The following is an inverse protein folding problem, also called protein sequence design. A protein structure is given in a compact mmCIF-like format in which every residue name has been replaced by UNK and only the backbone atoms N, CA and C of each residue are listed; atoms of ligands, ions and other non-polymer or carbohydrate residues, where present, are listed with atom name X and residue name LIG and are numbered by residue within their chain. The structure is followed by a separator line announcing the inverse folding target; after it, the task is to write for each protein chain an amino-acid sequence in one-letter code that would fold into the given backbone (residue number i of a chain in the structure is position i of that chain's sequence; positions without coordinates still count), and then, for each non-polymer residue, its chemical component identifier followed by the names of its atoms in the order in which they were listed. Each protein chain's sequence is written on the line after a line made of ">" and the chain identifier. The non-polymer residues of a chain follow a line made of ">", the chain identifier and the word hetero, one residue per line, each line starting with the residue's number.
data_IF_502633852991
#
_entry.id   IF_502633852991
#
_cell.length_a   1.000
_cell.length_b   1.000
_cell.length_c   1.000
_cell.angle_alpha   90.00
_cell.angle_beta   90.00
_cell.angle_gamma   90.00
#
_symmetry.space_group_name_H-M   'P 1'
#
loop_
_entity.id
_entity.type
_entity.pdbx_description
1 polymer ?
#
# COMPACT_ATOMS: atom_id res chain seq x y z
N UNK A 1 18.32 -27.97 -32.82
CA UNK A 1 17.76 -27.61 -31.54
C UNK A 1 18.06 -28.63 -30.32
N UNK A 2 18.52 -28.31 -29.45
CA UNK A 2 18.96 -29.45 -28.46
C UNK A 2 18.33 -29.57 -27.30
N UNK A 3 17.11 -29.99 -26.52
CA UNK A 3 16.43 -30.19 -26.25
C UNK A 3 17.38 -30.58 -25.15
N UNK A 4 18.15 -29.76 -24.15
CA UNK A 4 18.50 -29.68 -23.28
C UNK A 4 17.27 -30.41 -21.94
N UNK A 5 17.53 -31.36 -21.15
CA UNK A 5 16.95 -31.84 -20.14
C UNK A 5 17.38 -31.17 -19.30
N UNK A 6 16.31 -30.55 -18.56
CA UNK A 6 16.64 -29.93 -17.31
C UNK A 6 16.19 -31.28 -16.23
N UNK A 7 17.18 -31.84 -15.45
CA UNK A 7 17.00 -32.63 -14.59
C UNK A 7 17.09 -32.00 -13.34
N UNK A 8 16.50 -31.16 -12.78
CA UNK A 8 16.44 -29.49 -12.22
C UNK A 8 15.06 -29.62 -12.24
N UNK A 9 14.53 -29.62 -12.90
CA UNK A 9 12.68 -29.52 -13.12
C UNK A 9 11.96 -30.28 -11.94
N UNK A 10 12.21 -29.28 -11.10
CA UNK A 10 11.31 -30.43 -10.03
C UNK A 10 9.94 -31.27 -10.32
N UNK A 11 9.70 -32.20 -9.85
CA UNK A 11 8.27 -32.51 -10.49
C UNK A 11 7.21 -32.18 -9.65
N UNK A 12 6.40 -31.76 -10.71
CA UNK A 12 5.04 -30.89 -10.25
C UNK A 12 4.21 -31.82 -9.09
N UNK A 13 3.39 -31.08 -8.61
CA UNK A 13 2.36 -31.65 -7.65
C UNK A 13 1.68 -32.72 -8.14
N UNK A 14 1.54 -32.93 -9.19
CA UNK A 14 0.86 -34.23 -10.13
C UNK A 14 2.07 -35.65 -10.25
N UNK A 15 3.46 -34.84 -10.85
CA UNK A 15 4.29 -35.79 -11.20
C UNK A 15 4.83 -36.17 -10.47
N UNK A 16 5.03 -36.10 -9.44
CA UNK A 16 6.40 -35.92 -8.17
C UNK A 16 5.68 -37.58 -7.13
N UNK A 17 4.32 -37.54 -7.14
CA UNK A 17 3.52 -38.38 -6.31
C UNK A 17 3.49 -39.77 -7.23
N UNK A 18 3.19 -39.59 -8.74
CA UNK A 18 3.14 -40.86 -9.56
C UNK A 18 4.48 -41.29 -9.34
N UNK A 19 5.28 -40.42 -9.50
CA UNK A 19 6.72 -41.13 -9.93
C UNK A 19 7.02 -41.84 -8.47
N UNK A 20 7.10 -41.08 -7.23
CA UNK A 20 7.20 -42.17 -6.17
C UNK A 20 6.05 -42.83 -6.11
N UNK A 21 5.25 -43.15 -6.01
CA UNK A 21 4.31 -44.22 -6.03
C UNK A 21 4.52 -45.26 -7.27
N UNK A 22 5.27 -45.40 -8.22
CA UNK A 22 6.16 -45.90 -9.36
C UNK A 22 7.45 -46.61 -8.40
N UNK A 23 8.34 -45.79 -8.21
CA UNK A 23 9.06 -45.84 -7.45
C UNK A 23 9.33 -46.74 -5.79
N UNK A 24 8.19 -46.65 -5.17
CA UNK A 24 7.84 -47.40 -4.28
C UNK A 24 6.80 -48.63 -4.50
N UNK A 25 6.35 -48.95 -5.38
CA UNK A 25 5.61 -50.08 -5.68
C UNK A 25 7.02 -51.12 -6.10
N UNK A 26 7.71 -50.30 -7.93
CA UNK A 26 9.11 -51.42 -8.32
C UNK A 26 9.88 -51.69 -6.75
N UNK A 27 10.48 -50.68 -5.65
CA UNK A 27 11.19 -51.44 -4.76
C UNK A 27 10.89 -51.93 -3.72
N UNK A 28 9.38 -51.86 -3.52
CA UNK A 28 8.83 -53.04 -2.48
C UNK A 28 8.49 -54.29 -3.81
N UNK A 29 7.87 -54.62 -4.69
CA UNK A 29 7.94 -55.61 -5.10
C UNK A 29 10.04 -56.47 -5.43
N UNK A 30 10.72 -55.67 -6.19
CA UNK A 30 12.05 -56.25 -6.02
C UNK A 30 12.37 -56.76 -4.34
N UNK A 31 12.10 -56.69 -2.96
CA UNK A 31 12.30 -56.59 -1.98
C UNK A 31 11.06 -57.80 -1.24
N UNK A 32 10.19 -57.79 -2.01
CA UNK A 32 9.42 -59.13 -1.91
C UNK A 32 9.90 -60.15 -2.85
N UNK A 33 10.41 -60.43 -3.46
CA UNK A 33 11.20 -61.23 -4.89
C UNK A 33 12.26 -61.74 -4.39
N UNK A 34 13.20 -60.72 -3.34
CA UNK A 34 14.56 -61.14 -2.28
C UNK A 34 14.19 -61.65 -1.38
N UNK A 35 13.09 -62.03 -0.62
CA UNK A 35 12.44 -62.43 0.53
C UNK A 35 13.17 -61.44 1.67
N UNK A 36 13.46 -60.55 1.78
CA UNK A 36 14.15 -59.40 2.20
C UNK A 36 12.71 -59.05 3.27
N UNK A 37 13.40 -59.14 4.83
CA UNK A 37 12.69 -58.74 5.58
C UNK A 37 11.66 -57.57 5.40
N UNK A 38 10.53 -57.72 5.93
CA UNK A 38 9.59 -56.35 6.07
C UNK A 38 9.90 -55.28 6.69
N UNK A 39 10.64 -55.62 8.15
CA UNK A 39 11.08 -54.20 8.63
C UNK A 39 11.74 -53.57 8.16
N UNK A 40 12.72 -54.08 7.38
CA UNK A 40 13.58 -53.32 6.31
C UNK A 40 13.41 -51.87 5.90
N UNK A 41 12.10 -52.26 5.73
CA UNK A 41 11.17 -50.92 4.71
C UNK A 41 10.93 -50.19 5.74
N UNK A 42 10.45 -49.84 6.86
CA UNK A 42 10.07 -48.97 7.63
C UNK A 42 11.41 -48.52 8.47
N UNK A 43 12.40 -49.05 8.65
CA UNK A 43 13.56 -48.81 9.22
C UNK A 43 14.17 -47.53 8.14
N UNK A 44 14.30 -48.15 6.65
CA UNK A 44 14.31 -46.89 5.45
C UNK A 44 13.76 -45.74 5.57
N UNK A 45 12.62 -45.57 5.73
CA UNK A 45 11.63 -44.98 5.77
C UNK A 45 11.87 -43.95 6.74
N UNK A 46 11.89 -44.78 7.90
CA UNK A 46 11.97 -43.96 9.48
C UNK A 46 13.69 -43.05 8.96
N UNK A 47 14.75 -43.62 8.83
CA UNK A 47 15.78 -42.99 7.99
C UNK A 47 15.68 -41.52 6.88
N UNK A 48 14.68 -42.21 5.90
CA UNK A 48 14.73 -41.16 5.15
C UNK A 48 13.45 -39.73 5.58
N UNK A 49 12.38 -39.69 6.77
CA UNK A 49 12.04 -39.52 7.53
C UNK A 49 13.01 -38.06 8.21
N UNK A 50 13.76 -38.72 9.22
CA UNK A 50 14.68 -38.23 9.77
C UNK A 50 15.56 -37.36 8.88
N UNK A 51 15.90 -38.27 8.04
CA UNK A 51 16.50 -36.95 7.07
C UNK A 51 16.12 -35.53 6.65
N UNK A 52 14.99 -36.18 5.83
CA UNK A 52 13.88 -34.92 5.53
C UNK A 52 13.57 -33.84 6.03
N UNK A 53 13.47 -34.44 7.58
CA UNK A 53 13.29 -32.78 8.91
C UNK A 53 14.15 -32.33 8.82
N UNK A 54 15.52 -33.20 9.31
CA UNK A 54 16.67 -32.12 9.06
C UNK A 54 17.29 -31.21 7.88
N UNK A 55 16.79 -31.81 6.67
CA UNK A 55 17.02 -30.96 5.38
C UNK A 55 16.32 -30.01 5.74
N UNK A 56 14.58 -30.31 5.87
CA UNK A 56 13.89 -29.03 5.60
C UNK A 56 13.91 -28.08 6.42
N UNK A 57 14.77 -28.39 7.95
CA UNK A 57 14.50 -27.24 8.89
C UNK A 57 15.95 -26.52 8.22
N UNK A 58 17.24 -27.06 8.50
CA UNK A 58 18.54 -26.65 7.49
C UNK A 58 17.87 -25.52 6.50
N UNK A 59 16.65 -25.84 5.59
CA UNK A 59 16.41 -25.13 4.76
C UNK A 59 15.30 -24.54 5.19
N UNK A 60 14.68 -24.22 6.72
CA UNK A 60 13.44 -23.11 6.56
C UNK A 60 12.63 -23.29 6.06
N UNK A 61 11.80 -24.78 5.49
CA UNK A 61 10.57 -25.15 5.06
C UNK A 61 9.69 -24.46 6.46
N UNK A 62 8.26 -25.17 6.04
CA UNK A 62 7.08 -24.16 6.67
C UNK A 62 7.26 -25.57 7.47
N UNK A 63 6.42 -25.87 8.86
CA UNK A 63 6.42 -26.93 9.51
C UNK A 63 5.08 -27.22 9.16
N UNK A 64 3.97 -26.80 8.33
CA UNK A 64 2.88 -27.73 7.47
C UNK A 64 3.91 -28.89 6.49
N UNK A 65 4.90 -27.91 5.59
CA UNK A 65 5.70 -29.21 4.75
C UNK A 65 6.55 -29.98 5.35
N UNK A 66 6.50 -29.43 6.93
CA UNK A 66 7.49 -31.30 7.44
C UNK A 66 6.79 -32.35 8.29
N UNK A 67 5.34 -31.94 8.58
CA UNK A 67 4.50 -32.64 9.07
C UNK A 67 4.43 -33.64 7.52
N UNK A 68 3.89 -32.77 6.51
CA UNK A 68 3.18 -33.53 5.30
C UNK A 68 4.48 -34.54 4.76
N UNK A 69 5.24 -33.95 4.87
CA UNK A 69 6.57 -35.01 4.57
C UNK A 69 7.08 -36.32 5.74
N UNK A 70 6.47 -35.84 7.15
CA UNK A 70 6.37 -37.09 8.24
C UNK A 70 5.10 -37.90 7.66
N UNK A 71 4.52 -37.67 7.50
CA UNK A 71 3.09 -38.27 6.59
C UNK A 71 3.12 -39.27 5.25
N UNK A 72 4.41 -38.99 4.06
CA UNK A 72 4.96 -38.87 3.18
C UNK A 72 5.32 -40.62 3.67
N UNK A 73 6.92 -39.89 4.49
CA UNK A 73 7.17 -41.35 4.88
C UNK A 73 6.74 -42.30 5.61
N UNK A 74 5.55 -41.71 6.40
CA UNK A 74 5.32 -43.15 6.96
C UNK A 74 4.38 -43.59 6.55
N UNK A 75 3.55 -43.31 5.32
CA UNK A 75 2.56 -43.80 4.60
C UNK A 75 3.05 -44.61 3.70
N UNK A 76 4.89 -44.40 2.90
CA UNK A 76 5.71 -45.05 2.38
C UNK A 76 5.76 -46.42 3.12
N UNK A 77 6.62 -45.81 4.19
CA UNK A 77 7.48 -47.42 5.23
C UNK A 77 6.12 -48.54 5.39
N UNK A 78 4.95 -47.88 5.52
CA UNK A 78 3.92 -48.79 6.12
C UNK A 78 3.10 -49.62 5.24
N UNK A 79 3.09 -49.13 4.28
CA UNK A 79 3.02 -49.53 2.86
C UNK A 79 3.73 -50.33 2.27
N UNK A 80 4.93 -50.37 1.91
CA UNK A 80 6.37 -51.04 1.68
C UNK A 80 6.60 -52.16 2.46
N UNK A 81 6.30 -51.64 3.68
CA UNK A 81 6.70 -52.95 4.69
C UNK A 81 5.26 -54.57 4.34
N UNK A 82 3.97 -53.81 4.45
CA UNK A 82 2.85 -54.80 3.90
C UNK A 82 3.06 -55.13 2.30
N UNK A 83 3.85 -54.56 1.37
CA UNK A 83 3.73 -54.90 0.07
C UNK A 83 4.58 -56.40 0.08
N UNK A 84 5.57 -56.02 1.14
CA UNK A 84 6.89 -56.77 1.46
C UNK A 84 6.51 -58.15 1.60
N UNK A 85 5.80 -58.25 2.82
CA UNK A 85 5.23 -59.22 3.28
C UNK A 85 4.08 -59.97 2.70
N UNK A 86 3.01 -59.47 1.88
CA UNK A 86 1.71 -59.92 1.39
C UNK A 86 2.07 -60.12 -0.16
N UNK A 87 2.99 -59.31 -0.85
CA UNK A 87 3.07 -59.11 -2.23
C UNK A 87 2.44 -57.76 -2.62
N UNK A 88 2.72 -57.46 -3.62
CA UNK A 88 2.17 -55.84 -4.24
C UNK A 88 1.28 -55.63 -5.07
N UNK A 89 1.23 -56.84 -5.93
CA UNK A 89 0.43 -57.10 -7.12
C UNK A 89 -1.54 -57.25 -6.92
N UNK A 90 -2.13 -57.20 -5.39
CA UNK A 90 -3.37 -57.10 -5.19
C UNK A 90 -3.95 -55.67 -5.82
N UNK A 91 -5.48 -55.42 -6.34
CA UNK A 91 -6.23 -54.35 -6.60
C UNK A 91 -6.27 -53.94 -5.38
N UNK A 92 -6.34 -54.11 -4.29
CA UNK A 92 -6.47 -53.63 -3.01
C UNK A 92 -4.97 -52.42 -2.91
N UNK A 93 -3.97 -53.53 -3.04
CA UNK A 93 -2.47 -52.37 -2.77
C UNK A 93 -1.96 -51.93 -3.66
N UNK A 94 -2.48 -51.93 -5.07
CA UNK A 94 -2.10 -50.54 -5.95
C UNK A 94 -3.73 -49.59 -5.98
N UNK A 95 -4.27 -50.16 -5.72
CA UNK A 95 -5.59 -48.88 -5.58
C UNK A 95 -5.31 -47.98 -3.49
N UNK A 96 -4.71 -48.79 -2.67
CA UNK A 96 -4.10 -47.96 -1.51
C UNK A 96 -3.03 -46.83 -2.18
N UNK A 97 -2.50 -47.76 -2.82
CA UNK A 97 -0.68 -47.16 -2.94
C UNK A 97 -0.95 -45.86 -4.07
N UNK A 98 -2.13 -45.88 -4.97
CA UNK A 98 -2.25 -44.69 -6.40
C UNK A 98 -3.40 -43.66 -5.42
N UNK A 99 -4.42 -44.32 -4.40
CA UNK A 99 -5.14 -43.41 -3.35
C UNK A 99 -4.40 -42.44 -2.34
N UNK A 100 -3.34 -43.03 -1.74
CA UNK A 100 -2.14 -42.47 -1.09
C UNK A 100 -1.12 -41.25 -1.87
N UNK A 101 -1.07 -42.07 -2.89
CA UNK A 101 -0.04 -41.28 -3.75
C UNK A 101 -0.95 -39.77 -4.42
N UNK A 102 -2.09 -40.02 -5.04
CA UNK A 102 -3.24 -38.61 -4.84
C UNK A 102 -3.49 -37.89 -4.21
N UNK A 103 -3.77 -38.77 -2.51
CA UNK A 103 -4.39 -37.77 -1.80
C UNK A 103 -2.96 -36.71 -1.29
N UNK A 104 -1.60 -37.67 -1.19
CA UNK A 104 -0.35 -36.53 -1.00
C UNK A 104 -0.19 -35.61 -1.88
N UNK A 105 -0.42 -35.71 -3.44
CA UNK A 105 -0.34 -34.99 -4.21
C UNK A 105 -1.27 -33.58 -4.42
N UNK A 106 -2.38 -33.99 -4.15
CA UNK A 106 -3.57 -33.10 -4.02
C UNK A 106 -2.92 -31.92 -2.77
N UNK A 107 -2.64 -32.63 -1.34
CA UNK A 107 -2.48 -31.88 -0.20
C UNK A 107 -1.16 -31.05 -0.69
N UNK A 108 0.05 -31.27 -1.41
CA UNK A 108 1.24 -30.32 -1.80
C UNK A 108 0.66 -29.44 -2.76
N UNK A 109 -0.44 -29.64 -3.42
CA UNK A 109 -0.77 -28.59 -4.28
C UNK A 109 -1.33 -27.73 -3.38
N UNK A 110 -2.56 -27.75 -2.77
CA UNK A 110 -3.20 -27.17 -1.85
C UNK A 110 -2.34 -26.41 -1.16
N UNK A 111 -1.49 -26.80 -0.06
CA UNK A 111 -0.36 -25.95 0.35
C UNK A 111 0.24 -25.07 -0.55
N UNK A 112 1.19 -25.20 -1.67
CA UNK A 112 1.90 -24.83 -2.55
C UNK A 112 0.46 -23.34 -2.94
N UNK A 113 -0.70 -23.44 -3.35
CA UNK A 113 -2.01 -22.69 -3.38
C UNK A 113 -2.04 -21.48 -2.26
N UNK A 114 -2.00 -22.04 -1.07
CA UNK A 114 -1.87 -21.56 0.00
C UNK A 114 -0.91 -20.20 0.29
N UNK A 115 -0.19 -20.59 -0.08
CA UNK A 115 1.59 -20.23 0.20
C UNK A 115 1.94 -19.04 -0.50
N UNK A 116 1.34 -19.33 -2.28
CA UNK A 116 1.03 -18.84 -2.97
C UNK A 116 0.51 -17.15 -2.62
N UNK A 117 -0.84 -17.33 -1.94
CA UNK A 117 -1.58 -16.50 -2.00
C UNK A 117 -1.42 -15.65 -0.47
N UNK A 118 -0.43 -16.82 0.47
CA UNK A 118 0.19 -16.06 1.76
C UNK A 118 0.47 -14.41 1.72
N UNK A 119 1.79 -13.81 0.78
CA UNK A 119 2.03 -12.71 0.31
C UNK A 119 1.02 -11.57 0.26
N UNK A 120 0.09 -11.83 -1.24
CA UNK A 120 -0.71 -10.79 -1.25
C UNK A 120 -1.51 -10.34 -0.22
N UNK A 121 -2.19 -11.38 0.30
CA UNK A 121 -2.79 -11.41 1.58
C UNK A 121 -2.33 -10.97 2.67
N UNK A 122 -1.31 -10.54 3.13
CA UNK A 122 -0.34 -10.08 4.01
C UNK A 122 -0.33 -8.72 3.93
N UNK A 123 0.10 -8.02 2.31
CA UNK A 123 -0.25 -6.61 1.58
C UNK A 123 -1.44 -5.95 2.05
N UNK A 124 -2.45 -6.79 1.31
CA UNK A 124 -3.61 -6.55 1.62
C UNK A 124 -4.19 -6.47 2.91
N UNK A 125 -3.91 -6.58 3.80
CA UNK A 125 -4.33 -6.34 5.31
C UNK A 125 -3.72 -5.45 5.54
N UNK A 126 -2.08 -5.44 5.53
CA UNK A 126 -1.26 -4.22 5.55
C UNK A 126 -1.84 -2.46 5.64
N UNK A 127 -2.01 -2.38 4.02
CA UNK A 127 -2.55 -1.85 3.38
C UNK A 127 -4.15 -1.36 4.20
N UNK A 128 -4.73 -2.27 4.20
CA UNK A 128 -6.78 -1.73 5.28
C UNK A 128 -5.80 -1.07 6.37
N UNK A 129 -4.86 -1.87 6.96
CA UNK A 129 -4.76 -0.97 8.46
C UNK A 129 -4.20 0.12 8.29
N UNK A 130 -3.22 0.53 7.12
CA UNK A 130 -2.57 1.45 7.45
C UNK A 130 -3.90 2.86 7.00
N UNK A 131 -4.98 2.38 5.87
CA UNK A 131 -6.35 3.54 5.50
C UNK A 131 -6.71 3.36 7.34
N UNK A 132 -7.28 2.44 7.26
CA UNK A 132 -8.35 2.31 9.34
C UNK A 132 -7.66 3.25 9.67
N UNK A 133 -5.78 3.49 10.41
CA UNK A 133 -5.52 4.23 11.45
C UNK A 133 -5.47 5.45 10.41
N UNK A 134 -5.29 5.81 8.78
CA UNK A 134 -5.34 7.65 8.53
C UNK A 134 -7.01 8.00 8.78
N UNK A 135 -7.75 7.11 8.41
CA UNK A 135 -9.14 7.26 8.65
C UNK A 135 -9.16 7.65 10.27
N UNK A 136 -9.06 6.68 10.93
CA UNK A 136 -8.74 7.43 12.30
C UNK A 136 -8.48 8.80 13.05
N UNK A 137 -7.24 9.44 11.79
CA UNK A 137 -6.73 10.26 12.50
C UNK A 137 -6.98 11.47 11.57
N UNK A 138 -7.95 11.40 10.99
CA UNK A 138 -8.98 12.23 10.27
C UNK A 138 -10.26 12.80 10.69
N UNK A 139 -10.92 11.41 11.10
CA UNK A 139 -12.08 11.82 11.95
C UNK A 139 -11.27 12.71 13.76
N UNK A 140 -10.54 12.36 14.51
CA UNK A 140 -10.16 13.09 15.27
C UNK A 140 -10.00 14.50 14.88
N UNK A 141 -9.09 15.05 14.11
CA UNK A 141 -9.09 16.42 13.16
C UNK A 141 -10.69 17.17 12.67
N UNK A 142 -11.85 15.95 12.33
CA UNK A 142 -12.74 16.29 11.80
C UNK A 142 -13.87 16.88 12.75
N UNK A 143 -13.55 15.91 13.89
CA UNK A 143 -14.27 16.29 15.17
C UNK A 143 -13.44 17.04 15.91
N UNK A 144 -12.32 18.04 15.77
CA UNK A 144 -11.66 18.69 17.13
C UNK A 144 -12.41 20.31 16.17
N UNK A 145 -12.37 20.08 14.87
CA UNK A 145 -12.95 21.47 13.53
C UNK A 145 -14.20 21.39 13.73
N UNK A 146 -15.18 20.54 13.78
CA UNK A 146 -16.62 20.72 14.24
C UNK A 146 -17.11 21.64 15.40
N UNK A 147 -16.32 20.78 16.57
CA UNK A 147 -16.50 21.53 18.04
C UNK A 147 -15.67 22.72 17.94
N UNK A 148 -14.66 23.24 17.38
CA UNK A 148 -13.88 24.73 17.28
C UNK A 148 -15.02 25.36 16.87
N UNK A 149 -15.92 24.98 15.37
CA UNK A 149 -16.64 25.69 14.88
C UNK A 149 -17.96 26.24 15.46
N UNK A 150 -18.15 25.13 16.69
CA UNK A 150 -19.48 25.21 17.32
C UNK A 150 -19.03 26.31 18.92
N UNK A 151 -18.06 26.52 19.14
CA UNK A 151 -17.30 26.96 20.16
C UNK A 151 -17.58 28.51 19.78
N UNK A 152 -16.45 29.10 18.40
CA UNK A 152 -16.41 29.72 18.16
C UNK A 152 -17.29 30.89 17.65
N UNK A 153 -18.22 29.89 16.45
CA UNK A 153 -19.52 30.75 15.81
C UNK A 153 -20.98 30.34 16.64
N UNK A 154 -21.03 29.78 17.97
CA UNK A 154 -22.36 29.32 18.30
C UNK A 154 -23.01 28.39 17.28
N UNK A 155 -22.55 27.37 16.33
CA UNK A 155 -23.26 26.84 15.44
C UNK A 155 -22.96 25.60 15.44
N UNK A 156 -23.81 24.62 16.15
CA UNK A 156 -23.38 23.38 16.96
C UNK A 156 -24.19 22.42 15.12
N UNK A 157 -23.51 21.20 15.23
CA UNK A 157 -23.89 20.14 14.11
C UNK A 157 -23.16 20.17 12.88
N UNK A 158 -22.24 21.24 12.83
CA UNK A 158 -21.11 21.16 11.45
C UNK A 158 -20.84 19.75 11.46
N UNK A 159 -20.70 19.31 10.05
CA UNK A 159 -19.72 17.91 9.60
C UNK A 159 -18.72 18.30 8.62
N UNK A 160 -17.54 17.74 9.27
CA UNK A 160 -16.36 17.94 8.20
C UNK A 160 -16.56 16.83 7.39
N UNK A 161 -17.08 16.79 6.12
CA UNK A 161 -17.20 15.71 5.54
C UNK A 161 -16.06 15.40 4.43
N UNK A 162 -14.71 16.60 4.35
CA UNK A 162 -13.41 15.90 3.62
C UNK A 162 -12.55 17.08 4.74
N UNK A 163 -11.39 16.27 4.34
CA UNK A 163 -9.91 16.78 4.99
C UNK A 163 -8.73 16.70 3.52
N UNK A 164 -8.58 17.19 2.70
CA UNK A 164 -7.03 17.35 2.17
C UNK A 164 -5.68 18.38 2.59
N UNK A 165 -5.07 17.48 2.99
CA UNK A 165 -3.51 17.99 3.64
C UNK A 165 -2.63 18.27 2.30
N UNK A 166 -2.40 19.46 2.36
CA UNK A 166 -1.28 20.29 1.39
C UNK A 166 0.16 19.85 1.52
N UNK A 167 0.76 19.15 0.44
CA UNK A 167 2.16 19.32 0.40
C UNK A 167 3.37 19.73 1.51
N UNK A 168 2.73 21.31 1.90
CA UNK A 168 3.42 22.23 2.17
C UNK A 168 2.96 22.78 3.70
N UNK A 169 2.94 22.33 4.66
CA UNK A 169 2.57 22.91 5.94
C UNK A 169 0.87 23.29 5.91
N UNK A 170 -0.04 22.31 6.10
CA UNK A 170 -1.74 23.00 5.64
C UNK A 170 -2.58 22.01 5.79
N UNK A 171 -3.65 22.23 5.70
CA UNK A 171 -5.04 21.59 4.88
C UNK A 171 -6.35 21.99 4.73
N UNK A 172 -6.89 21.89 3.84
CA UNK A 172 -8.30 21.97 3.39
C UNK A 172 -9.22 21.48 4.26
N UNK A 173 -10.36 21.91 4.67
CA UNK A 173 -11.82 21.32 5.16
C UNK A 173 -12.69 21.39 4.72
N UNK A 174 -13.55 20.51 3.98
CA UNK A 174 -14.71 21.26 3.65
C UNK A 174 -15.47 20.58 4.84
N UNK A 175 -16.27 21.59 5.36
CA UNK A 175 -17.38 21.38 5.99
C UNK A 175 -19.13 21.71 5.47
N UNK A 176 -20.39 20.95 5.81
CA UNK A 176 -21.13 21.16 5.63
C UNK A 176 -22.17 21.29 6.95
N UNK A 177 -22.53 22.68 6.44
CA UNK A 177 -22.93 23.57 7.92
C UNK A 177 -24.47 22.96 7.98
N UNK A 178 -25.26 23.05 9.18
CA UNK A 178 -26.51 22.62 9.59
C UNK A 178 -27.59 23.25 9.33
N UNK A 179 -28.57 22.56 8.59
CA UNK A 179 -29.73 23.35 8.59
C UNK A 179 -30.51 24.69 9.58
N UNK A 180 -30.43 25.57 8.83
CA UNK A 180 -30.70 26.76 10.06
C UNK A 180 -30.61 28.03 8.97
N UNK A 181 -30.05 28.26 8.47
CA UNK A 181 -29.40 29.28 7.65
C UNK A 181 -28.36 30.10 7.55
N UNK A 182 -27.41 29.28 8.73
CA UNK A 182 -25.94 29.76 8.32
C UNK A 182 -25.15 29.49 7.32
N UNK A 183 -24.47 30.34 7.26
CA UNK A 183 -23.26 30.63 5.47
C UNK A 183 -22.03 30.50 5.65
N UNK A 184 -21.61 30.21 5.22
CA UNK A 184 -19.76 30.33 4.81
C UNK A 184 -19.33 31.32 5.58
N UNK A 185 -20.60 32.43 5.02
CA UNK A 185 -19.92 34.16 5.81
C UNK A 185 -19.93 34.45 7.21
N UNK A 186 -20.57 33.42 7.61
CA UNK A 186 -20.95 33.43 9.33
C UNK A 186 -19.47 33.32 9.88
N UNK A 187 -18.73 31.90 9.26
CA UNK A 187 -17.80 31.63 9.24
C UNK A 187 -16.47 32.55 9.17
N UNK A 188 -16.67 33.30 7.94
CA UNK A 188 -15.68 34.27 7.47
C UNK A 188 -15.44 35.05 8.56
N UNK A 189 -16.51 35.57 8.79
CA UNK A 189 -16.06 36.56 9.72
C UNK A 189 -15.40 36.41 11.11
N UNK A 190 -15.19 35.63 11.37
CA UNK A 190 -14.41 35.01 12.71
C UNK A 190 -12.98 34.16 12.27
N UNK A 191 -12.73 34.41 11.24
CA UNK A 191 -10.90 33.84 10.50
C UNK A 191 -9.87 33.72 11.72
N UNK A 192 -9.85 34.97 12.73
CA UNK A 192 -8.94 35.81 13.29
C UNK A 192 -9.55 34.42 14.88
N UNK A 193 -10.61 34.09 15.03
CA UNK A 193 -10.80 33.63 16.16
C UNK A 193 -10.30 32.45 15.82
N UNK A 194 -11.25 32.16 14.83
CA UNK A 194 -10.31 30.63 14.64
C UNK A 194 -8.89 29.97 14.86
N UNK A 195 -7.99 31.16 14.35
CA UNK A 195 -6.70 30.72 14.45
C UNK A 195 -6.43 31.12 15.98
N UNK A 196 -6.53 31.61 16.77
CA UNK A 196 -6.35 32.10 18.08
C UNK A 196 -6.79 30.72 18.81
N UNK A 197 -8.20 29.97 18.31
CA UNK A 197 -8.47 29.01 19.09
C UNK A 197 -7.94 27.69 18.61
N UNK A 198 -7.20 27.66 17.68
CA UNK A 198 -6.30 26.74 17.28
C UNK A 198 -5.07 26.92 17.70
N UNK A 199 -4.24 28.36 17.84
CA UNK A 199 -3.24 28.70 18.32
C UNK A 199 -2.40 28.36 16.91
N UNK A 200 -2.69 28.94 16.30
CA UNK A 200 -1.79 28.65 15.05
C UNK A 200 -0.61 29.69 15.55
N UNK A 201 0.51 29.66 14.55
CA UNK A 201 1.82 30.55 14.61
C UNK A 201 1.58 31.93 14.36
N UNK A 202 2.32 32.81 14.75
CA UNK A 202 2.29 34.11 13.96
C UNK A 202 2.27 33.83 12.31
N UNK A 203 1.12 34.60 11.59
CA UNK A 203 1.51 34.70 9.70
C UNK A 203 0.76 33.27 9.33
N UNK A 204 0.60 32.23 9.94
CA UNK A 204 -0.24 31.36 9.97
C UNK A 204 -1.89 32.09 9.80
N UNK A 205 -2.61 30.91 9.31
CA UNK A 205 -4.32 31.65 9.59
C UNK A 205 -5.33 31.15 8.86
N UNK A 206 -6.49 30.91 8.94
CA UNK A 206 -7.77 30.68 8.53
C UNK A 206 -8.48 31.25 7.24
N UNK A 207 -8.41 30.72 6.02
CA UNK A 207 -8.98 31.41 5.12
C UNK A 207 -10.65 30.84 4.80
N UNK A 208 -11.66 31.36 4.64
CA UNK A 208 -12.52 30.30 4.57
C UNK A 208 -13.73 31.03 3.31
N UNK A 209 -13.89 29.90 2.35
CA UNK A 209 -14.78 30.33 1.49
C UNK A 209 -15.97 29.58 1.03
N UNK A 210 -17.03 30.24 -0.16
CA UNK A 210 -18.11 28.94 -0.51
C UNK A 210 -17.58 27.91 -0.89
N UNK A 211 -18.53 26.57 -0.50
CA UNK A 211 -18.32 25.33 -1.08
C UNK A 211 -19.38 25.25 -1.63
N UNK A 212 -19.40 23.93 -2.23
CA UNK A 212 -20.52 23.78 -3.65
C UNK A 212 -21.52 24.20 -3.93
N UNK A 213 -22.45 24.46 -2.38
CA UNK A 213 -23.15 24.84 -2.03
C UNK A 213 -23.87 25.65 -1.16
N UNK A 214 -24.68 26.74 -1.07
CA UNK A 214 -24.73 27.84 0.11
C UNK A 214 -24.62 27.32 1.45
N UNK A 215 -25.25 25.80 1.73
CA UNK A 215 -24.69 25.03 3.24
C UNK A 215 -23.33 24.47 3.39
N UNK A 216 -22.58 24.41 2.71
CA UNK A 216 -21.11 24.09 2.09
C UNK A 216 -20.31 25.34 2.64
N UNK A 217 -18.87 24.83 3.17
CA UNK A 217 -17.84 26.28 3.03
C UNK A 217 -16.84 25.12 3.51
N UNK A 218 -15.43 25.78 2.48
CA UNK A 218 -14.42 25.65 2.80
C UNK A 218 -13.37 26.06 3.14
N UNK A 219 -12.42 25.62 4.31
CA UNK A 219 -11.94 26.11 5.19
C UNK A 219 -10.27 25.65 4.62
N UNK A 220 -9.45 26.88 4.22
CA UNK A 220 -8.00 26.48 4.13
C UNK A 220 -7.43 26.95 5.95
N UNK A 221 -6.41 26.09 6.15
CA UNK A 221 -6.04 26.12 7.22
C UNK A 221 -4.39 26.18 6.90
N UNK A 222 -3.57 27.19 6.89
CA UNK A 222 -2.28 27.38 7.09
C UNK A 222 -1.38 26.83 8.51
N UNK A 223 -0.78 26.34 8.46
CA UNK A 223 -0.20 25.23 9.87
C UNK A 223 1.33 25.89 10.19
N UNK A 224 1.99 25.87 8.80
CA UNK A 224 3.18 26.40 8.02
C UNK A 224 3.32 28.10 7.72
N UNK A 225 4.37 28.89 8.49
CA UNK A 225 3.94 30.40 6.99
C UNK A 225 5.05 30.37 6.35
N UNK A 226 4.65 30.32 5.17
CA UNK A 226 5.50 30.21 4.15
C UNK A 226 5.69 31.42 2.99
N UNK A 227 4.95 32.23 3.75
CA UNK A 227 5.58 33.79 3.47
C UNK A 227 6.00 34.10 4.57
N UNK A 228 6.83 33.56 5.61
CA UNK A 228 8.25 34.49 6.08
C UNK A 228 9.35 34.33 5.10
N UNK A 229 9.77 33.27 4.39
CA UNK A 229 10.99 32.50 3.82
C UNK A 229 10.88 33.55 2.69
N UNK A 230 12.32 33.88 2.06
CA UNK A 230 12.54 34.69 0.85
C UNK A 230 11.95 33.37 -0.29
N UNK A 231 11.26 33.99 -1.16
CA UNK A 231 11.15 33.23 -2.29
C UNK A 231 12.08 33.78 -3.38
N UNK A 232 12.83 32.66 -3.45
CA UNK A 232 14.03 33.17 -4.57
C UNK A 232 12.99 32.67 -6.01
N UNK A 233 13.47 33.54 -7.22
CA UNK A 233 12.72 33.48 -8.30
C UNK A 233 13.31 31.88 -8.93
N UNK A 234 12.30 31.63 -9.85
CA UNK A 234 12.55 30.13 -10.15
C UNK A 234 13.54 29.93 -11.28
N UNK A 235 14.49 29.36 -10.93
CA UNK A 235 15.71 28.65 -12.07
C UNK A 235 15.47 28.16 -13.23
N UNK A 236 14.02 27.82 -13.61
CA UNK A 236 13.32 27.72 -14.95
C UNK A 236 13.16 28.80 -15.88
N UNK A 237 13.54 29.35 -16.36
CA UNK A 237 13.81 30.35 -17.68
C UNK A 237 12.84 30.33 -18.61
N UNK A 238 12.53 29.37 -18.75
CA UNK A 238 11.55 28.68 -19.97
C UNK A 238 10.31 29.78 -20.93
N UNK A 239 10.54 30.35 -21.45
CA UNK A 239 9.44 31.35 -22.25
C UNK A 239 8.20 30.97 -21.55
N UNK A 240 7.67 31.75 -21.48
CA UNK A 240 5.99 31.71 -20.49
C UNK A 240 5.31 32.33 -22.27
N UNK A 241 4.32 31.58 -22.22
CA UNK A 241 3.31 32.26 -23.49
C UNK A 241 2.38 33.26 -22.38
N UNK A 242 1.99 33.93 -22.83
CA UNK A 242 0.71 34.99 -22.70
C UNK A 242 -0.62 34.23 -22.36
N UNK A 243 -0.58 32.98 -22.40
CA UNK A 243 -1.59 32.47 -22.02
C UNK A 243 -1.80 31.59 -20.71
N UNK A 244 -0.53 31.72 -20.35
CA UNK A 244 0.20 30.97 -19.18
C UNK A 244 0.03 32.19 -17.88
N UNK A 245 0.19 31.72 -17.05
CA UNK A 245 0.05 32.53 -15.53
C UNK A 245 1.30 33.20 -15.43
N UNK A 246 1.78 33.91 -14.77
CA UNK A 246 3.07 34.61 -14.79
C UNK A 246 3.27 34.10 -12.97
N UNK A 247 4.24 33.57 -12.96
CA UNK A 247 4.62 32.99 -11.16
C UNK A 247 5.47 34.55 -10.28
N UNK A 248 4.18 34.87 -10.55
CA UNK A 248 4.64 36.09 -9.22
C UNK A 248 4.77 36.08 -7.48
N UNK A 249 4.06 34.33 -7.23
CA UNK A 249 4.33 34.52 -6.02
C UNK A 249 3.95 32.79 -5.77
N UNK A 250 4.24 32.92 -4.10
CA UNK A 250 3.53 31.59 -3.46
C UNK A 250 2.37 31.97 -3.08
N UNK A 251 0.92 31.01 -2.61
CA UNK A 251 0.46 31.33 -2.48
C UNK A 251 0.54 30.28 -0.53
N UNK A 252 -0.43 30.91 -0.07
CA UNK A 252 -0.09 29.78 2.14
C UNK A 252 -0.37 28.34 1.89
N UNK A 253 -0.74 27.77 0.62
CA UNK A 253 -0.36 26.24 0.58
C UNK A 253 0.67 25.62 -0.36
N UNK A 254 1.51 26.84 -0.95
CA UNK A 254 3.03 27.05 -1.48
C UNK A 254 2.18 26.73 -2.79
N UNK A 255 1.41 26.52 -3.44
CA UNK A 255 1.55 26.66 -4.84
C UNK A 255 1.86 28.02 -5.21
N UNK A 256 2.61 28.00 -6.39
CA UNK A 256 3.24 29.02 -7.80
C UNK A 256 1.74 29.58 -8.24
N UNK A 257 1.53 30.94 -7.95
CA UNK A 257 0.73 31.54 -8.91
C UNK A 257 0.57 32.99 -9.10
N UNK A 258 -0.07 33.29 -9.87
CA UNK A 258 -0.17 34.37 -10.57
C UNK A 258 -1.19 34.49 -11.38
N UNK A 259 -1.03 36.54 -12.32
CA UNK A 259 -2.42 36.37 -13.56
C UNK A 259 -1.81 35.67 -14.63
N UNK A 260 -2.45 35.49 -15.60
CA UNK A 260 -2.60 35.10 -16.99
C UNK A 260 -2.83 36.74 -17.73
N UNK A 261 -1.47 37.15 -18.54
CA UNK A 261 -0.99 38.23 -18.66
C UNK A 261 -2.38 39.07 -20.16
N UNK A 262 -2.91 38.07 -20.83
CA UNK A 262 -3.52 38.42 -21.98
C UNK A 262 -4.74 38.51 -21.29
N UNK A 263 -5.53 38.20 -20.27
CA UNK A 263 -6.87 38.54 -19.49
C UNK A 263 -6.84 39.30 -18.62
N UNK A 264 -5.61 40.03 -18.19
CA UNK A 264 -5.61 40.28 -16.33
C UNK A 264 -4.64 42.06 -16.43
N UNK A 265 -5.31 42.90 -15.91
CA UNK A 265 -4.57 44.49 -15.95
C UNK A 265 -4.72 44.64 -14.34
N UNK A 266 -3.57 44.24 -13.80
CA UNK A 266 -2.97 44.76 -12.27
C UNK A 266 -2.78 46.56 -12.12
N UNK A 267 -3.14 46.66 -10.57
CA UNK A 267 -2.47 47.98 -10.12
C UNK A 267 -1.88 47.67 -9.10
N UNK A 268 -0.89 47.78 -9.31
CA UNK A 268 0.25 47.62 -7.69
C UNK A 268 0.45 48.97 -7.12
N UNK A 269 0.15 48.85 -5.82
CA UNK A 269 -0.12 50.14 -4.76
C UNK A 269 0.29 49.37 -3.38
N UNK A 270 1.55 49.94 -2.84
CA UNK A 270 1.85 49.99 -1.69
C UNK A 270 2.92 50.86 -0.92
N UNK A 271 3.02 51.11 0.45
CA UNK A 271 4.28 52.04 0.93
C UNK A 271 5.74 51.62 0.55
N UNK A 272 6.22 52.55 0.47
CA UNK A 272 7.77 52.68 0.39
C UNK A 272 8.73 51.51 0.96
N UNK A 273 9.43 50.56 0.66
CA UNK A 273 9.72 49.70 1.00
C UNK A 273 8.87 48.44 0.86
N UNK A 274 7.75 47.70 0.73
CA UNK A 274 6.95 47.13 0.35
C UNK A 274 6.89 45.95 -0.84
N UNK A 275 8.23 46.23 -1.45
CA UNK A 275 8.43 45.08 -2.63
C UNK A 275 7.79 45.73 -4.21
N UNK A 276 6.95 46.42 -4.05
CA UNK A 276 6.56 46.45 -5.18
C UNK A 276 7.16 46.74 -6.34
N UNK A 277 8.55 47.41 -6.30
CA UNK A 277 9.59 47.62 -7.37
C UNK A 277 10.45 46.81 -7.83
N UNK A 278 10.68 45.61 -6.89
CA UNK A 278 11.05 44.27 -6.78
C UNK A 278 10.24 43.50 -7.88
N UNK A 279 8.79 43.54 -7.56
CA UNK A 279 7.91 42.85 -8.06
C UNK A 279 7.52 43.33 -9.56
N UNK A 280 8.02 44.40 -9.98
CA UNK A 280 8.25 45.02 -11.17
C UNK A 280 9.02 44.62 -11.80
N UNK A 281 10.41 43.85 -11.24
CA UNK A 281 11.51 43.78 -11.92
C UNK A 281 10.76 42.57 -12.46
N UNK A 282 10.52 41.39 -11.84
CA UNK A 282 10.19 40.24 -11.54
C UNK A 282 9.26 39.85 -13.28
N UNK A 283 8.60 41.01 -13.11
CA UNK A 283 7.27 41.25 -14.17
C UNK A 283 7.85 41.42 -15.88
N UNK A 284 9.08 42.49 -16.00
CA UNK A 284 10.03 43.00 -16.14
C UNK A 284 10.65 42.12 -17.62
N UNK A 285 11.50 40.84 -16.04
CA UNK A 285 12.51 39.62 -16.49
C UNK A 285 11.63 38.72 -17.40
N UNK A 286 10.12 38.78 -17.08
CA UNK A 286 9.58 37.54 -17.61
C UNK A 286 8.63 37.80 -19.22
N UNK A 287 8.70 39.11 -19.04
CA UNK A 287 8.11 39.77 -20.92
C UNK A 287 9.26 39.63 -21.48
N UNK A 288 10.20 39.90 -21.49
CA UNK A 288 11.46 40.35 -21.83
C UNK A 288 12.57 38.84 -21.57
N UNK A 289 12.65 37.73 -21.88
CA UNK A 289 13.64 36.93 -21.24
C UNK A 289 15.34 37.29 -21.68
N UNK A 290 15.37 37.84 -23.15
CA UNK A 290 16.45 37.88 -24.07
C UNK A 290 16.43 39.10 -24.60
N UNK A 291 16.80 40.38 -23.96
CA UNK A 291 17.33 41.62 -24.31
C UNK A 291 18.67 42.05 -24.09
N UNK A 292 18.99 41.44 -22.84
CA UNK A 292 20.64 41.64 -22.18
C UNK A 292 21.53 40.39 -22.07
N UNK A 293 21.69 39.78 -22.61
CA UNK A 293 22.71 39.03 -23.36
C UNK A 293 23.69 39.32 -24.73
N UNK A 294 24.57 40.07 -24.50
CA UNK A 294 25.70 40.41 -24.95
C UNK A 294 26.89 40.94 -24.72
#
# INVERSE_FOLDING_TARGET
>A
MKLALDWDRGHGPVTGPINAAAATLTTSWAGHLLDTPWPTAAAIAGAGLIGSHIAGRLRHVTTTTLHMRAAAWLGIGGWSSWAIAHGPWSTWSIGTLLGGAIGLGAAINAAHHAEAQAPAKAAAAETAAREEQRAAQRGVLAAEWSERIARVCAIPGVQIVGIEHWQQGGYTLDAELPPGGASWKDLARRTDAFAADAKLPEGCGVEIGPGTHRGAAILRIATENHLQADVDYPADYTPLTVNQPVPLGVRRDGTVYGPVNRQASMLLVGQRGSGKTNLMHVIGVEEHPNENRR
#
